data_IF_265144591079
#
_entry.id   IF_265144591079
#
_cell.length_a   1.000
_cell.length_b   1.000
_cell.length_c   1.000
_cell.angle_alpha   90.00
_cell.angle_beta   90.00
_cell.angle_gamma   90.00
#
_symmetry.space_group_name_H-M   'P 1'
#
loop_
_entity.id
_entity.type
_entity.pdbx_description
1 polymer ?
#
# COMPACT_ATOMS: atom_id res chain seq x y z
N UNK A 1 -18.60 10.00 14.33
CA UNK A 1 -17.56 9.89 14.04
C UNK A 1 -16.45 9.28 14.97
N UNK A 2 -15.43 8.27 14.86
CA UNK A 2 -14.66 7.60 15.67
C UNK A 2 -13.61 7.85 15.02
N UNK A 3 -12.97 8.97 15.99
CA UNK A 3 -11.20 9.28 15.55
C UNK A 3 -9.97 8.23 16.12
N UNK A 4 -10.69 6.92 15.47
CA UNK A 4 -9.50 6.06 16.15
C UNK A 4 -9.16 5.10 15.18
N UNK A 5 -8.19 4.69 14.62
CA UNK A 5 -7.82 3.79 13.63
C UNK A 5 -7.95 2.38 14.69
N UNK A 6 -8.68 1.20 14.10
CA UNK A 6 -8.75 -0.03 13.94
C UNK A 6 -8.37 -0.92 13.51
N UNK A 7 -8.07 -2.60 13.81
CA UNK A 7 -7.24 -3.02 13.72
C UNK A 7 -8.23 -3.94 11.83
N UNK A 8 -9.25 -4.25 12.58
CA UNK A 8 -10.52 -3.96 11.14
C UNK A 8 -9.83 -2.83 9.88
N UNK A 9 -10.02 -1.78 10.35
CA UNK A 9 -9.59 -0.79 9.23
C UNK A 9 -8.63 -1.26 8.63
N UNK A 10 -7.31 -0.82 8.97
CA UNK A 10 -5.73 -1.57 8.94
C UNK A 10 -6.19 -2.76 7.82
N UNK A 11 -6.87 -3.78 8.30
CA UNK A 11 -6.84 -4.62 7.82
C UNK A 11 -7.39 -5.15 6.26
N UNK A 12 -8.81 -4.22 6.47
CA UNK A 12 -9.62 -3.96 5.20
C UNK A 12 -8.67 -3.49 4.13
N UNK A 13 -7.73 -1.99 4.31
CA UNK A 13 -6.98 -1.51 3.53
C UNK A 13 -5.29 -2.68 3.19
N UNK A 14 -5.21 -2.87 3.81
CA UNK A 14 -3.92 -4.00 3.61
C UNK A 14 -4.47 -5.10 2.46
N UNK A 15 -5.92 -5.99 2.85
CA UNK A 15 -5.69 -7.30 2.15
C UNK A 15 -5.92 -6.66 0.04
N UNK A 16 -6.65 -4.91 0.72
CA UNK A 16 -7.10 -4.86 -1.01
C UNK A 16 -6.19 -4.23 -1.41
N UNK A 17 -4.81 -3.90 -0.50
CA UNK A 17 -3.53 -3.54 -1.42
C UNK A 17 -2.52 -4.40 -1.79
N UNK A 18 -3.12 -5.84 -1.40
CA UNK A 18 -2.11 -7.03 -1.56
C UNK A 18 -2.63 -7.80 -2.47
N UNK A 19 -4.26 -7.48 -2.79
CA UNK A 19 -4.58 -8.15 -3.98
C UNK A 19 -4.30 -7.33 -5.30
N UNK A 20 -4.16 -6.04 -4.95
CA UNK A 20 -3.52 -5.29 -5.81
C UNK A 20 -2.36 -5.21 -6.82
N UNK A 21 -1.16 -5.32 -5.63
CA UNK A 21 0.35 -5.69 -5.74
C UNK A 21 0.79 -6.49 -6.83
N UNK A 22 0.24 -7.57 -7.18
CA UNK A 22 0.44 -8.62 -7.55
C UNK A 22 0.09 -8.37 -9.52
N UNK A 23 -0.66 -7.37 -9.69
CA UNK A 23 -1.32 -7.08 -10.68
C UNK A 23 -0.81 -5.81 -11.27
N UNK A 24 -0.04 -4.89 -10.74
CA UNK A 24 1.03 -4.02 -11.13
C UNK A 24 2.65 -4.51 -12.36
N UNK A 25 1.80 -3.95 -13.64
CA UNK A 25 2.80 -3.94 -14.40
C UNK A 25 3.59 -2.43 -14.39
N UNK A 26 5.01 -2.39 -14.89
CA UNK A 26 5.93 -1.78 -14.52
C UNK A 26 6.87 -1.65 -15.80
N UNK A 27 7.37 -0.21 -16.24
CA UNK A 27 7.72 -0.15 -17.84
C UNK A 27 8.77 0.51 -17.79
N UNK A 28 9.44 0.99 -16.50
CA UNK A 28 10.63 1.44 -16.47
C UNK A 28 11.48 1.15 -14.99
N UNK A 29 12.93 1.46 -14.90
CA UNK A 29 13.35 2.12 -13.67
C UNK A 29 12.37 2.12 -12.12
N UNK A 30 12.16 3.30 -13.23
CA UNK A 30 11.26 4.34 -11.91
C UNK A 30 10.19 3.43 -10.94
N UNK A 31 8.90 3.02 -12.02
CA UNK A 31 8.25 2.24 -11.56
C UNK A 31 8.91 0.90 -10.86
N UNK A 32 9.80 0.36 -10.57
CA UNK A 32 10.53 -0.83 -10.17
C UNK A 32 10.92 -0.28 -8.57
N UNK A 33 11.34 0.85 -9.00
CA UNK A 33 11.51 1.62 -7.54
C UNK A 33 10.47 2.12 -6.59
N UNK A 34 9.17 2.52 -7.46
CA UNK A 34 8.29 3.24 -6.67
C UNK A 34 7.29 1.74 -6.63
N UNK A 35 7.38 0.53 -7.04
CA UNK A 35 6.86 -0.29 -6.38
C UNK A 35 7.71 -0.89 -5.34
N UNK A 36 8.59 -1.21 -5.24
CA UNK A 36 9.58 -1.48 -4.25
C UNK A 36 9.35 -0.87 -2.65
N UNK A 37 9.41 0.48 -2.90
CA UNK A 37 8.69 1.45 -1.73
C UNK A 37 7.68 0.79 -1.40
N UNK A 38 6.20 1.18 -2.42
CA UNK A 38 5.18 0.28 -2.08
C UNK A 38 4.73 -0.75 -0.93
N UNK A 39 5.94 -1.78 -1.41
CA UNK A 39 5.85 -2.72 -0.87
C UNK A 39 7.14 -3.06 0.43
N UNK A 40 7.74 -1.97 0.25
CA UNK A 40 8.16 -1.54 1.74
C UNK A 40 7.18 -1.13 2.95
N UNK A 41 6.44 -0.08 2.74
CA UNK A 41 5.03 0.32 3.17
C UNK A 41 4.36 -1.08 3.85
N UNK A 42 3.84 -1.61 2.58
CA UNK A 42 3.15 -2.64 3.24
C UNK A 42 3.45 -3.77 4.25
N UNK A 43 5.37 -3.75 3.92
CA UNK A 43 5.70 -4.61 5.23
C UNK A 43 5.86 -3.82 6.07
N UNK A 44 6.19 -2.57 6.56
CA UNK A 44 6.35 -1.47 7.66
C UNK A 44 4.79 -2.02 8.45
N UNK A 45 3.58 -1.65 7.44
CA UNK A 45 2.12 -1.96 7.95
C UNK A 45 1.70 -3.21 9.20
N UNK A 46 2.39 -4.15 8.26
CA UNK A 46 2.41 -5.23 9.13
C UNK A 46 3.62 -5.59 10.36
N UNK A 47 4.23 -4.66 10.18
CA UNK A 47 5.79 -4.70 11.18
C UNK A 47 4.93 -4.12 12.66
N UNK A 48 4.27 -3.01 12.43
CA UNK A 48 3.48 -2.05 13.56
C UNK A 48 2.77 -2.40 13.81
N UNK A 49 1.39 -3.46 13.00
CA UNK A 49 0.47 -3.66 13.22
C UNK A 49 0.93 -4.75 14.07
N UNK A 50 1.82 -5.79 14.21
CA UNK A 50 1.86 -6.84 15.05
C UNK A 50 2.69 -6.49 16.70
N UNK A 51 3.17 -5.22 16.03
CA UNK A 51 3.85 -4.47 17.52
C UNK A 51 2.91 -3.65 18.39
N UNK A 52 2.18 -3.37 17.81
CA UNK A 52 0.62 -2.80 18.24
C UNK A 52 0.71 -1.19 18.12
N UNK A 53 1.49 -0.91 17.18
CA UNK A 53 1.64 0.64 16.98
C UNK A 53 0.25 0.75 15.80
N UNK A 54 -0.93 0.87 15.74
CA UNK A 54 -1.96 1.00 15.01
C UNK A 54 -1.97 2.10 14.15
N UNK A 55 -1.67 3.51 14.78
CA UNK A 55 -1.16 4.84 14.56
C UNK A 55 -0.08 4.81 13.14
N UNK A 56 1.32 4.25 13.45
CA UNK A 56 2.20 3.85 12.46
C UNK A 56 1.94 2.76 11.00
N UNK A 57 0.57 1.77 11.69
CA UNK A 57 0.27 1.06 10.50
C UNK A 57 -0.64 1.36 9.90
N UNK A 58 -1.51 1.90 10.49
CA UNK A 58 -2.49 2.71 9.46
C UNK A 58 -1.50 3.60 8.11
N UNK A 59 -1.16 4.72 8.95
CA UNK A 59 0.13 5.42 8.18
C UNK A 59 0.94 4.94 7.10
N UNK A 60 1.86 3.76 7.34
CA UNK A 60 2.54 2.99 6.03
C UNK A 60 1.28 2.24 5.28
N UNK A 61 0.09 1.55 5.32
CA UNK A 61 -0.58 1.14 4.28
C UNK A 61 -1.35 2.25 3.54
N UNK A 62 -1.79 3.27 4.20
CA UNK A 62 -2.17 4.84 3.39
C UNK A 62 -1.14 5.22 2.82
N UNK A 63 0.60 5.23 3.18
CA UNK A 63 1.80 5.34 2.11
C UNK A 63 1.79 4.83 0.78
N UNK A 64 1.16 3.67 1.10
CA UNK A 64 1.45 2.46 0.04
C UNK A 64 0.36 2.33 -1.30
N UNK A 65 -1.17 3.11 -0.65
CA UNK A 65 -2.03 3.34 -1.46
C UNK A 65 -1.92 4.92 -2.34
N UNK A 66 -1.31 5.61 -1.19
CA UNK A 66 -0.79 7.03 -2.02
C UNK A 66 -0.13 6.83 -3.27
N UNK A 67 1.06 5.90 -3.13
CA UNK A 67 2.45 5.82 -4.00
C UNK A 67 1.17 4.74 -5.25
N UNK A 68 0.60 3.80 -5.01
CA UNK A 68 0.04 3.16 -6.04
C UNK A 68 -1.04 3.98 -6.92
N UNK A 69 -2.15 5.17 -6.86
CA UNK A 69 -3.04 5.57 -6.85
C UNK A 69 -2.02 6.92 -7.70
N UNK A 70 -1.17 7.49 -6.92
CA UNK A 70 -0.29 8.22 -8.03
C UNK A 70 0.60 7.84 -9.22
N UNK A 71 1.22 7.03 -8.99
CA UNK A 71 1.82 6.14 -10.35
C UNK A 71 0.51 5.65 -11.06
N UNK A 72 0.09 5.04 -10.93
CA UNK A 72 -1.54 4.82 -11.79
C UNK A 72 -1.97 6.11 -12.56
N UNK A 73 -1.79 7.11 -11.68
CA UNK A 73 -2.40 8.48 -12.78
C UNK A 73 -1.01 9.16 -13.75
N UNK A 74 -0.18 8.96 -13.27
CA UNK A 74 0.86 8.91 -13.89
C UNK A 74 1.57 8.03 -15.27
N UNK A 75 0.78 7.31 -15.18
CA UNK A 75 0.88 6.02 -16.17
C UNK A 75 2.24 5.01 -15.69
N UNK A 76 2.78 5.52 -14.80
CA UNK A 76 4.36 4.58 -13.89
C UNK A 76 3.56 3.19 -13.71
N UNK A 77 2.23 2.76 -13.22
CA UNK A 77 1.60 1.67 -12.85
C UNK A 77 0.77 1.74 -14.19
N UNK A 78 0.33 0.45 -14.16
CA UNK A 78 -0.29 -0.56 -14.81
C UNK A 78 -1.25 -1.35 -14.05
N UNK A 79 -2.31 -1.60 -13.83
CA UNK A 79 -3.12 -2.54 -13.02
C UNK A 79 -3.79 -3.43 -14.47
N UNK A 80 -3.30 -4.29 -14.29
CA UNK A 80 -4.05 -5.72 -14.88
C UNK A 80 -5.30 -5.77 -14.40
N UNK A 81 -6.59 -5.68 -15.23
CA UNK A 81 -7.55 -5.82 -15.41
C UNK A 81 -7.84 -6.80 -15.76
N UNK A 82 -7.94 -8.37 -15.21
CA UNK A 82 -8.55 -9.43 -15.91
C UNK A 82 -9.98 -9.11 -16.48
#
# INVERSE_FOLDING_TARGET
MRDTVTIEEIDKWLDRIEAIVDKIEVFDTKGEEMLTNMNAYISDCKHFKENGDLVKSFEAVIWSWAILELCTELGIFKQIVE
#
